data_IF_201854901169
#
_entry.id   IF_201854901169
#
_cell.length_a   1.000
_cell.length_b   1.000
_cell.length_c   1.000
_cell.angle_alpha   90.00
_cell.angle_beta   90.00
_cell.angle_gamma   90.00
#
_symmetry.space_group_name_H-M   'P 1'
#
loop_
_entity.id
_entity.type
_entity.pdbx_description
1 polymer ?
#
# COMPACT_ATOMS: atom_id res chain seq x y z
N UNK A 1 -12.37 25.05 3.43
CA UNK A 1 -12.92 23.52 2.84
C UNK A 1 -10.80 23.20 2.43
N UNK A 2 -11.12 22.14 3.59
CA UNK A 2 -9.11 21.35 3.70
C UNK A 2 -9.66 20.35 2.22
N UNK A 3 -8.69 20.94 1.29
CA UNK A 3 -8.68 19.74 -0.15
C UNK A 3 -7.64 18.64 0.91
N UNK A 4 -9.05 17.17 0.39
CA UNK A 4 -8.60 16.04 0.70
C UNK A 4 -7.45 15.69 0.00
N UNK A 5 -6.51 14.78 0.67
CA UNK A 5 -5.70 14.52 -0.45
C UNK A 5 -5.79 13.39 -1.68
N UNK A 6 -5.54 13.09 -2.42
CA UNK A 6 -6.30 11.96 -3.57
C UNK A 6 -5.27 10.56 -2.83
N UNK A 7 -6.06 9.61 -2.93
CA UNK A 7 -5.61 8.44 -2.71
C UNK A 7 -4.20 8.18 -3.43
N UNK A 8 -3.29 7.85 -3.39
CA UNK A 8 -1.75 7.55 -4.24
C UNK A 8 -2.37 6.56 -5.39
N UNK A 9 -3.24 5.37 -5.08
CA UNK A 9 -3.13 4.20 -5.44
C UNK A 9 -3.83 4.74 -6.97
N UNK A 10 -5.23 4.73 -6.60
CA UNK A 10 -6.92 4.71 -7.22
C UNK A 10 -6.71 6.71 -8.02
N UNK A 11 -6.55 7.91 -6.96
CA UNK A 11 -6.28 9.11 -7.70
C UNK A 11 -7.94 9.55 -7.41
N UNK A 12 -8.79 8.49 -7.08
CA UNK A 12 -10.28 8.98 -7.53
C UNK A 12 -10.26 9.35 -5.95
N UNK A 13 -10.56 8.36 -5.09
CA UNK A 13 -11.11 9.04 -3.95
C UNK A 13 -10.13 9.61 -2.64
N UNK A 14 -10.77 10.55 -1.87
CA UNK A 14 -9.91 11.36 -0.93
C UNK A 14 -9.10 10.00 -0.15
N UNK A 15 -7.67 10.23 0.31
CA UNK A 15 -7.56 9.33 1.39
C UNK A 15 -7.87 9.44 2.83
N UNK A 16 -7.86 8.29 3.22
CA UNK A 16 -9.10 7.90 4.44
C UNK A 16 -7.90 7.66 5.68
N UNK A 17 -6.41 7.06 5.62
CA UNK A 17 -5.71 6.54 6.56
C UNK A 17 -3.66 6.33 5.70
N UNK A 18 -3.23 6.59 6.65
CA UNK A 18 -1.51 5.51 5.83
C UNK A 18 -1.80 4.53 6.63
N UNK A 19 -1.29 3.86 4.83
CA UNK A 19 -0.64 2.30 5.18
C UNK A 19 0.50 1.99 5.08
N UNK A 20 1.20 1.32 5.69
CA UNK A 20 2.78 0.68 5.80
C UNK A 20 2.53 0.07 4.60
N UNK A 21 3.88 0.08 3.70
CA UNK A 21 4.26 -0.61 2.38
C UNK A 21 5.24 -2.01 3.33
N UNK A 22 5.59 -1.49 4.29
CA UNK A 22 6.66 -2.79 5.22
C UNK A 22 6.05 -2.31 6.51
N UNK A 23 4.83 -3.71 7.06
CA UNK A 23 4.05 -3.74 7.98
C UNK A 23 5.41 -3.75 9.38
N UNK A 24 4.63 -2.48 10.06
CA UNK A 24 4.86 -2.12 11.85
C UNK A 24 5.90 -3.43 12.08
N UNK A 25 5.03 -4.63 12.49
CA UNK A 25 5.39 -5.72 13.42
C UNK A 25 6.56 -6.32 12.96
N UNK A 26 6.71 -6.39 11.18
CA UNK A 26 8.00 -6.43 10.96
C UNK A 26 9.81 -6.55 11.13
N UNK A 27 9.36 -4.58 11.81
CA UNK A 27 10.59 -3.63 11.60
C UNK A 27 11.28 -4.38 12.62
N UNK A 28 10.85 -5.13 13.83
CA UNK A 28 11.69 -4.86 15.20
C UNK A 28 12.96 -6.61 14.02
N UNK A 29 12.29 -7.11 13.34
CA UNK A 29 12.90 -8.44 13.31
C UNK A 29 14.46 -8.49 12.81
N UNK A 30 15.28 -9.36 12.82
CA UNK A 30 16.72 -8.96 11.87
C UNK A 30 16.74 -9.37 10.54
N UNK A 31 15.50 -10.15 10.05
CA UNK A 31 15.89 -10.56 8.63
C UNK A 31 15.50 -8.97 7.68
N UNK A 32 14.40 -7.80 8.48
CA UNK A 32 13.91 -6.63 7.88
C UNK A 32 15.15 -5.63 8.27
N UNK A 33 15.55 -5.91 9.53
CA UNK A 33 17.04 -4.76 9.79
C UNK A 33 18.50 -4.96 8.98
N UNK A 34 18.54 -6.29 8.16
CA UNK A 34 19.52 -6.34 7.57
C UNK A 34 18.90 -6.13 5.86
N UNK A 35 18.29 -5.94 5.71
CA UNK A 35 17.35 -5.90 3.91
C UNK A 35 17.01 -4.27 3.28
N UNK A 36 16.39 -3.91 4.59
CA UNK A 36 16.09 -2.25 4.30
C UNK A 36 16.28 -1.27 5.19
N UNK A 37 16.80 -0.30 4.66
CA UNK A 37 17.00 0.94 5.51
C UNK A 37 15.83 1.67 6.30
N UNK A 38 15.83 1.83 7.55
CA UNK A 38 15.02 2.47 8.62
C UNK A 38 14.01 3.55 7.75
N UNK A 39 14.09 3.93 6.84
CA UNK A 39 13.41 5.27 6.07
C UNK A 39 12.32 4.29 5.02
N UNK A 40 12.73 3.14 4.47
CA UNK A 40 12.11 2.01 3.63
C UNK A 40 10.91 1.18 4.29
N UNK A 41 11.27 1.66 5.93
CA UNK A 41 10.74 0.42 6.54
C UNK A 41 9.16 1.15 6.83
N UNK A 42 9.54 2.60 7.55
CA UNK A 42 8.68 3.46 7.97
C UNK A 42 7.98 3.80 7.07
N UNK A 43 8.06 3.44 5.62
CA UNK A 43 7.45 4.46 4.47
C UNK A 43 5.97 3.95 4.97
N UNK A 44 5.35 5.04 4.55
CA UNK A 44 3.70 4.72 4.64
C UNK A 44 3.11 5.80 3.25
N UNK A 45 1.97 5.20 2.76
CA UNK A 45 1.35 6.00 1.67
C UNK A 45 -0.37 6.14 2.09
N UNK A 46 -0.83 7.28 1.55
CA UNK A 46 -2.11 7.85 1.55
C UNK A 46 -2.72 7.07 1.02
N UNK A 47 -3.93 6.48 1.35
CA UNK A 47 -4.87 5.41 1.03
C UNK A 47 -6.34 5.50 1.07
N UNK A 48 -7.09 6.04 0.32
CA UNK A 48 -8.80 5.57 0.77
C UNK A 48 -9.11 4.40 1.09
N UNK A 49 -10.22 4.02 1.85
CA UNK A 49 -10.77 3.15 2.58
C UNK A 49 -10.82 1.78 1.65
N UNK A 50 -11.32 2.10 0.70
CA UNK A 50 -11.56 0.65 -0.57
C UNK A 50 -9.95 -0.05 -0.77
N UNK A 51 -9.40 0.81 -1.35
CA UNK A 51 -7.79 0.90 -1.36
C UNK A 51 -7.28 -0.08 -0.48
N UNK A 52 -7.28 0.73 0.85
CA UNK A 52 -6.41 0.03 1.86
C UNK A 52 -7.37 -1.36 1.64
N UNK A 53 -8.16 -2.01 2.13
CA UNK A 53 -9.04 -2.94 1.96
C UNK A 53 -8.59 -3.79 1.03
N UNK A 54 -8.63 -3.66 -0.29
CA UNK A 54 -8.21 -4.53 -1.34
C UNK A 54 -6.54 -4.64 -1.30
N UNK A 55 -5.72 -4.11 -0.83
CA UNK A 55 -4.30 -4.26 -0.51
C UNK A 55 -4.43 -5.48 0.23
N UNK A 56 -4.85 -5.96 1.73
CA UNK A 56 -5.32 -6.90 2.33
C UNK A 56 -6.01 -7.91 1.87
N UNK A 57 -6.65 -7.64 1.23
CA UNK A 57 -7.33 -8.70 0.52
C UNK A 57 -7.05 -9.63 -0.49
N UNK A 58 -6.37 -8.81 -1.49
CA UNK A 58 -5.58 -9.40 -2.60
C UNK A 58 -4.12 -9.95 -2.33
N UNK A 59 -3.19 -9.26 -1.08
CA UNK A 59 -2.20 -9.43 -0.20
C UNK A 59 -2.31 -9.98 1.06
N UNK A 60 -3.11 -11.14 1.31
CA UNK A 60 -3.13 -11.49 2.65
C UNK A 60 -1.93 -11.81 4.01
N UNK A 61 -0.86 -12.59 3.12
CA UNK A 61 0.19 -12.20 4.22
C UNK A 61 0.78 -11.11 3.95
N UNK A 62 0.55 -10.21 5.30
CA UNK A 62 1.56 -9.28 5.25
C UNK A 62 3.38 -9.06 5.21
N UNK A 63 3.91 -10.26 5.24
CA UNK A 63 5.35 -10.49 5.13
C UNK A 63 5.46 -10.84 3.53
N UNK A 64 4.39 -11.34 2.64
CA UNK A 64 4.80 -11.00 1.44
C UNK A 64 4.20 -9.50 1.09
N UNK A 65 3.60 -9.19 1.39
CA UNK A 65 3.57 -7.62 0.97
C UNK A 65 4.51 -6.52 1.38
N UNK A 66 5.24 -6.73 2.34
CA UNK A 66 6.41 -6.24 2.81
C UNK A 66 8.09 -6.40 2.18
N UNK A 67 7.82 -7.65 1.42
CA UNK A 67 9.15 -8.54 0.96
C UNK A 67 8.73 -8.02 -0.18
N UNK A 68 7.96 -8.13 -1.87
CA UNK A 68 7.24 -8.29 -2.78
C UNK A 68 6.92 -7.63 -3.11
N UNK A 69 5.86 -6.45 -2.36
CA UNK A 69 5.13 -5.18 -2.90
C UNK A 69 5.21 -4.06 -1.58
N UNK A 70 6.70 -3.53 -1.54
CA UNK A 70 6.84 -2.57 -0.30
C UNK A 70 7.25 -0.86 -1.04
N UNK A 71 6.99 -0.90 -2.49
CA UNK A 71 6.66 0.12 -3.18
C UNK A 71 5.63 0.39 -3.86
N UNK A 72 5.11 1.65 -4.35
CA UNK A 72 3.94 1.99 -4.94
C UNK A 72 4.11 1.11 -6.21
N UNK A 73 4.84 0.96 -6.80
CA UNK A 73 5.51 1.06 -8.19
C UNK A 73 5.00 -0.99 -8.39
N UNK A 74 5.28 -1.56 -6.94
CA UNK A 74 5.66 -2.79 -6.99
C UNK A 74 4.10 -3.56 -6.64
N UNK A 75 3.40 -2.49 -5.39
CA UNK A 75 2.03 -3.16 -5.12
C UNK A 75 1.21 -2.53 -7.00
N UNK A 76 1.23 -1.58 -7.54
CA UNK A 76 0.88 -0.74 -9.04
C UNK A 76 0.84 -2.57 -9.78
N UNK A 77 2.15 -3.17 -9.73
CA UNK A 77 2.41 -3.69 -10.50
C UNK A 77 1.73 -5.04 -10.40
N UNK A 78 1.22 -5.58 -9.15
CA UNK A 78 0.27 -7.14 -8.79
C UNK A 78 -0.13 -7.39 -9.70
N UNK A 79 -0.37 -8.09 -10.41
CA UNK A 79 -1.66 -8.27 -11.21
C UNK A 79 -3.37 -8.57 -10.96
N UNK A 80 -3.69 -8.61 -9.70
CA UNK A 80 -5.06 -8.62 -9.34
C UNK A 80 -5.07 -7.28 -8.92
N UNK A 81 -4.38 -6.57 -8.32
CA UNK A 81 -4.49 -4.92 -7.66
C UNK A 81 -4.15 -4.16 -9.15
N UNK A 82 -3.44 -4.40 -9.92
CA UNK A 82 -3.84 -3.18 -11.41
C UNK A 82 -5.24 -3.73 -11.75
N UNK A 83 -5.42 -4.97 -11.93
CA UNK A 83 -6.89 -5.22 -12.24
C UNK A 83 -8.50 -4.39 -11.64
N UNK A 84 -7.85 -4.67 -10.00
CA UNK A 84 -8.49 -4.08 -9.02
C UNK A 84 -8.62 -2.17 -9.53
N UNK A 85 -7.37 -1.14 -10.05
CA UNK A 85 -7.23 -0.12 -10.05
C UNK A 85 -7.99 0.21 -11.30
N UNK A 86 -8.01 -0.63 -12.57
CA UNK A 86 -8.12 -0.59 -13.58
C UNK A 86 -9.82 -0.54 -13.46
N UNK A 87 -10.36 -1.18 -13.02
CA UNK A 87 -11.66 -1.10 -12.68
C UNK A 87 -12.39 -0.09 -11.74
N UNK A 88 -11.88 0.19 -10.71
CA UNK A 88 -12.06 1.05 -9.63
C UNK A 88 -11.90 2.80 -10.45
N UNK A 89 -11.21 2.80 -11.48
CA UNK A 89 -10.48 4.22 -12.19
C UNK A 89 -11.76 4.33 -13.00
N UNK A 90 -12.30 3.38 -13.39
CA UNK A 90 -13.56 3.50 -14.43
C UNK A 90 -14.64 3.49 -13.68
N UNK A 91 -15.38 3.30 -12.64
CA UNK A 91 -16.59 2.87 -11.83
C UNK A 91 -16.63 4.19 -11.17
N UNK A 92 -15.79 5.49 -10.77
CA UNK A 92 -16.12 6.06 -9.79
C UNK A 92 -15.27 7.71 -10.44
#
# INVERSE_FOLDING_TARGET
MKAEKPCVLCEVDPAFNEHHLIPRHCHRKTWWKKRFAKEEMQRTISVCKMCHRSIHNLIPDEKELGRDYFTIERLKAHPAFANYLAWKRRRM
#
